data_IF_049673192732
#
_entry.id   IF_049673192732
#
_cell.length_a   1.000
_cell.length_b   1.000
_cell.length_c   1.000
_cell.angle_alpha   90.00
_cell.angle_beta   90.00
_cell.angle_gamma   90.00
#
_symmetry.space_group_name_H-M   'P 1'
#
loop_
_entity.id
_entity.type
_entity.pdbx_description
1 polymer ?
#
# COMPACT_ATOMS: atom_id res chain seq x y z
N UNK A 1 11.64 12.55 -33.09
CA UNK A 1 10.32 13.39 -32.38
C UNK A 1 10.76 13.40 -31.22
N UNK A 2 11.19 14.78 -31.10
CA UNK A 2 11.41 15.16 -29.24
C UNK A 2 9.97 15.18 -28.62
N UNK A 3 9.49 14.48 -27.53
CA UNK A 3 8.15 14.59 -26.89
C UNK A 3 8.70 15.61 -25.90
N UNK A 4 8.80 16.49 -25.77
CA UNK A 4 8.14 17.71 -24.69
C UNK A 4 7.40 17.25 -23.99
N UNK A 5 7.30 16.45 -23.02
CA UNK A 5 6.06 16.63 -21.41
C UNK A 5 5.78 17.76 -21.48
N UNK A 6 4.73 18.47 -21.81
CA UNK A 6 4.09 19.98 -21.07
C UNK A 6 2.80 19.55 -20.25
N UNK A 7 2.88 20.14 -18.93
CA UNK A 7 1.84 20.36 -18.14
C UNK A 7 0.78 21.40 -19.10
N UNK A 8 -0.78 20.73 -18.68
CA UNK A 8 -1.46 22.23 -18.91
C UNK A 8 -1.40 23.53 -17.82
N UNK A 9 -1.89 24.79 -18.22
CA UNK A 9 -1.98 25.67 -17.16
C UNK A 9 -2.57 25.72 -16.03
N UNK A 10 -3.79 24.54 -16.16
CA UNK A 10 -4.48 24.25 -14.85
C UNK A 10 -3.50 22.77 -14.14
N UNK A 11 -3.16 22.20 -14.61
CA UNK A 11 -1.91 21.60 -14.24
C UNK A 11 -1.21 21.70 -13.16
N UNK A 12 -0.40 23.08 -14.03
CA UNK A 12 0.18 23.74 -13.60
C UNK A 12 0.16 24.84 -12.50
N UNK A 13 -1.18 25.27 -12.26
CA UNK A 13 -2.09 26.11 -11.67
C UNK A 13 -1.94 25.19 -10.15
N UNK A 14 -2.89 23.55 -10.11
CA UNK A 14 -2.57 22.79 -9.05
C UNK A 14 -1.27 22.53 -8.89
N UNK A 15 -0.49 22.05 -9.77
CA UNK A 15 0.79 22.02 -9.29
C UNK A 15 1.26 23.11 -8.13
N UNK A 16 1.47 24.18 -8.02
CA UNK A 16 2.13 25.45 -7.39
C UNK A 16 0.75 24.96 -6.15
N UNK A 17 -0.22 24.98 -6.00
CA UNK A 17 -1.31 24.55 -4.53
C UNK A 17 -0.68 23.38 -3.90
N UNK A 18 -0.36 22.24 -4.51
CA UNK A 18 0.05 20.89 -3.84
C UNK A 18 1.61 21.76 -3.41
N UNK A 19 2.34 21.98 -4.26
CA UNK A 19 3.90 22.71 -4.03
C UNK A 19 3.82 23.72 -2.62
N UNK A 20 2.96 24.45 -2.38
CA UNK A 20 3.17 25.25 -1.35
C UNK A 20 2.52 24.89 -0.24
N UNK A 21 1.80 23.60 -0.36
CA UNK A 21 1.41 22.99 1.19
C UNK A 21 2.29 22.10 1.43
N UNK A 22 3.54 21.36 0.49
CA UNK A 22 4.26 20.30 0.71
C UNK A 22 5.25 21.20 1.47
N UNK A 23 5.56 22.45 0.67
CA UNK A 23 6.67 23.20 1.22
C UNK A 23 6.66 23.58 2.59
N UNK A 24 5.04 24.25 3.03
CA UNK A 24 5.00 24.57 4.46
C UNK A 24 4.89 23.69 5.62
N UNK A 25 4.98 21.75 4.87
CA UNK A 25 4.06 20.60 5.75
C UNK A 25 5.78 20.13 5.95
N UNK A 26 6.63 20.32 4.95
CA UNK A 26 7.64 19.18 4.81
C UNK A 26 9.29 19.86 4.45
N UNK A 27 9.49 20.38 5.57
CA UNK A 27 10.67 21.74 4.68
C UNK A 27 11.92 20.17 4.76
N UNK A 28 12.86 20.97 4.00
CA UNK A 28 14.12 19.90 3.70
C UNK A 28 14.77 19.50 4.96
N UNK A 29 14.45 19.71 5.83
CA UNK A 29 14.92 18.97 7.33
C UNK A 29 14.17 17.93 7.85
N UNK A 30 13.19 17.53 7.11
CA UNK A 30 11.93 16.70 7.08
C UNK A 30 11.90 15.85 6.30
N UNK A 31 12.96 15.93 5.20
CA UNK A 31 12.79 14.85 4.02
C UNK A 31 12.79 13.50 4.90
N UNK A 32 12.03 12.33 4.22
CA UNK A 32 12.22 10.77 4.98
C UNK A 32 13.59 10.39 4.19
N UNK A 33 14.09 9.57 4.98
CA UNK A 33 14.97 8.33 4.00
C UNK A 33 14.65 7.66 3.20
N UNK A 34 15.40 7.36 2.31
CA UNK A 34 15.12 6.82 0.87
C UNK A 34 14.29 5.29 0.83
N UNK A 35 14.80 4.68 2.46
CA UNK A 35 14.10 3.69 2.90
C UNK A 35 12.80 3.91 3.77
N UNK A 36 12.00 3.94 3.44
CA UNK A 36 10.67 4.17 4.44
C UNK A 36 10.50 2.96 5.82
N UNK A 37 11.24 1.66 5.84
CA UNK A 37 10.86 0.85 6.36
C UNK A 37 12.02 1.41 7.62
N UNK A 38 12.75 2.26 7.15
CA UNK A 38 13.85 2.27 7.99
C UNK A 38 13.54 4.18 9.54
N UNK A 39 12.64 4.32 8.71
CA UNK A 39 11.82 5.60 9.62
C UNK A 39 11.92 5.18 11.41
N UNK A 40 12.30 6.16 12.03
CA UNK A 40 12.14 6.48 13.09
C UNK A 40 10.70 6.41 13.81
N UNK A 41 10.07 6.30 15.08
CA UNK A 41 8.71 6.87 15.22
C UNK A 41 8.26 8.04 15.27
N UNK A 42 8.73 9.47 15.59
CA UNK A 42 8.78 10.53 14.91
C UNK A 42 8.32 10.71 14.25
N UNK A 43 9.41 10.15 13.24
CA UNK A 43 9.08 11.12 11.17
C UNK A 43 8.09 9.65 11.11
N UNK A 44 7.90 8.69 11.53
CA UNK A 44 6.80 7.82 10.88
C UNK A 44 5.32 9.06 11.27
N UNK A 45 5.14 8.82 12.37
CA UNK A 45 4.17 9.95 13.64
C UNK A 45 3.94 11.54 12.58
N UNK A 46 5.00 11.65 11.97
CA UNK A 46 4.85 13.34 11.48
C UNK A 46 4.34 13.12 10.27
N UNK A 47 4.89 11.79 9.31
CA UNK A 47 4.10 12.10 8.00
C UNK A 47 2.89 11.42 7.86
N UNK A 48 1.95 10.43 8.97
CA UNK A 48 1.23 9.78 9.07
C UNK A 48 0.02 11.28 9.48
N UNK A 49 0.47 12.38 10.07
CA UNK A 49 -0.11 13.30 10.63
C UNK A 49 -0.26 14.23 8.68
N UNK A 50 0.54 14.43 8.10
CA UNK A 50 0.94 14.99 6.66
C UNK A 50 -0.18 14.23 5.74
N UNK A 51 0.25 12.41 5.30
CA UNK A 51 -1.21 11.60 4.92
C UNK A 51 -2.61 12.45 5.29
N UNK A 52 -2.88 12.38 6.53
CA UNK A 52 -4.22 12.64 7.28
C UNK A 52 -4.72 14.24 6.26
N UNK A 53 -3.61 15.19 6.97
CA UNK A 53 -4.04 16.64 6.17
C UNK A 53 -4.26 16.43 4.35
N UNK A 54 -3.48 15.73 3.93
CA UNK A 54 -3.25 15.41 2.36
C UNK A 54 -4.58 14.49 2.12
N UNK A 55 -5.34 14.06 3.34
CA UNK A 55 -6.58 12.85 2.82
C UNK A 55 -7.86 13.44 3.01
N UNK A 56 -7.79 14.82 3.79
CA UNK A 56 -8.60 16.03 4.57
C UNK A 56 -8.72 16.39 2.90
N UNK A 57 -7.87 16.61 2.38
CA UNK A 57 -8.23 17.29 0.98
C UNK A 57 -7.99 16.55 -0.13
N UNK A 58 -8.40 15.61 -0.05
CA UNK A 58 -8.34 14.36 -0.89
C UNK A 58 -7.74 14.10 -2.40
N UNK A 59 -6.31 14.45 -1.75
CA UNK A 59 -5.17 13.88 -2.09
C UNK A 59 -3.82 12.70 -2.14
N UNK A 60 -4.45 11.83 -1.29
CA UNK A 60 -3.69 10.71 -0.45
C UNK A 60 -4.18 9.66 -1.44
N UNK A 61 -5.72 9.80 -2.19
CA UNK A 61 -6.18 9.33 -3.28
C UNK A 61 -6.72 9.48 -3.93
N UNK A 62 -6.28 10.38 -4.85
CA UNK A 62 -7.07 11.81 -5.60
C UNK A 62 -8.48 11.19 -7.06
N UNK A 63 -8.22 9.78 -6.79
CA UNK A 63 -8.56 9.06 -8.56
C UNK A 63 -9.91 8.29 -7.98
N UNK A 64 -10.21 8.37 -6.00
CA UNK A 64 -10.70 7.69 -5.90
C UNK A 64 -12.57 8.70 -5.61
N UNK A 65 -13.78 8.56 -5.54
CA UNK A 65 -15.06 8.97 -5.34
C UNK A 65 -15.00 10.43 -4.13
N UNK A 66 -15.01 11.28 -4.12
CA UNK A 66 -15.06 12.71 -3.31
C UNK A 66 -16.25 12.01 -1.64
N UNK A 67 -17.34 11.22 -1.83
CA UNK A 67 -18.14 10.61 -0.94
C UNK A 67 -18.19 9.68 -0.47
N UNK A 68 -16.38 9.10 -0.41
CA UNK A 68 -15.65 8.25 0.04
C UNK A 68 -15.01 8.72 1.02
N UNK A 69 -14.04 10.21 0.64
CA UNK A 69 -12.84 10.80 0.91
C UNK A 69 -11.74 10.88 -0.01
N UNK A 70 -11.75 10.22 -1.30
CA UNK A 70 -11.15 10.51 -2.02
C UNK A 70 -10.92 11.97 -2.83
N UNK A 71 -10.48 12.56 -4.22
CA UNK A 71 -10.16 13.44 -4.45
C UNK A 71 -11.44 14.10 -5.70
N UNK A 72 -11.81 12.75 -6.32
CA UNK A 72 -12.65 12.75 -7.41
C UNK A 72 -11.94 13.94 -8.74
N UNK A 73 -10.49 13.52 -8.55
CA UNK A 73 -9.66 14.47 -9.23
C UNK A 73 -9.45 13.19 -10.43
N UNK A 74 -8.11 13.46 -11.59
CA UNK A 74 -8.00 12.45 -13.12
C UNK A 74 -6.79 11.85 -12.55
N UNK A 75 -6.40 11.17 -13.27
CA UNK A 75 -4.67 10.71 -12.91
C UNK A 75 -3.29 11.54 -13.23
N UNK A 76 -3.90 12.62 -14.07
CA UNK A 76 -3.11 13.78 -14.39
C UNK A 76 -3.02 14.74 -13.07
N UNK A 77 -3.92 14.73 -11.82
CA UNK A 77 -3.86 15.49 -10.93
C UNK A 77 -2.53 14.71 -9.74
N UNK A 78 -3.18 13.17 -9.76
CA UNK A 78 -2.73 12.23 -9.44
C UNK A 78 -0.67 12.23 -9.38
N UNK A 79 -0.84 12.30 -10.88
CA UNK A 79 0.72 12.30 -11.66
C UNK A 79 1.67 13.52 -10.55
N UNK A 80 0.66 15.04 -10.45
CA UNK A 80 1.20 16.28 -10.40
C UNK A 80 1.51 16.19 -8.96
N UNK A 81 0.51 15.38 -8.09
CA UNK A 81 0.53 14.83 -6.57
C UNK A 81 1.81 14.20 -5.89
N UNK A 82 2.75 13.03 -6.67
CA UNK A 82 3.13 11.89 -6.59
C UNK A 82 4.41 12.44 -6.78
N UNK A 83 4.75 13.63 -8.02
CA UNK A 83 6.24 14.11 -8.50
C UNK A 83 6.32 15.09 -7.67
N UNK A 84 5.52 15.73 -6.87
CA UNK A 84 6.02 16.87 -5.90
C UNK A 84 6.88 15.73 -3.91
N UNK A 85 5.70 15.25 -4.28
CA UNK A 85 5.96 14.17 -3.23
C UNK A 85 6.81 13.85 -2.97
N UNK A 86 7.12 13.07 -4.62
CA UNK A 86 8.55 12.27 -4.98
C UNK A 86 9.99 12.84 -4.59
N UNK A 87 9.68 14.47 -5.12
CA UNK A 87 10.71 15.93 -4.85
C UNK A 87 11.42 15.93 -3.30
N UNK A 88 10.34 15.54 -2.16
CA UNK A 88 10.75 15.75 -0.77
C UNK A 88 10.64 14.69 -0.27
N UNK A 89 10.98 13.29 -1.07
CA UNK A 89 11.24 12.05 -0.25
C UNK A 89 10.15 11.69 0.19
N UNK A 90 9.11 12.23 0.33
CA UNK A 90 7.43 11.69 1.10
C UNK A 90 7.47 10.24 0.86
N UNK A 91 7.08 9.48 1.72
CA UNK A 91 6.59 8.83 1.38
C UNK A 91 5.23 8.14 0.89
N UNK A 92 4.79 7.71 -0.25
CA UNK A 92 3.84 8.04 -0.32
C UNK A 92 2.60 7.24 0.06
N UNK A 93 2.82 5.71 0.81
CA UNK A 93 1.67 5.69 1.44
C UNK A 93 2.48 4.78 2.72
N UNK A 94 2.14 4.47 3.71
CA UNK A 94 2.09 3.98 5.04
C UNK A 94 0.82 2.55 5.26
N UNK A 95 0.40 2.46 4.04
CA UNK A 95 -0.45 1.56 3.75
C UNK A 95 -0.86 1.01 2.64
N UNK A 96 -0.63 -0.32 2.91
CA UNK A 96 -1.17 -1.38 1.16
C UNK A 96 -2.35 -1.40 0.83
N UNK A 97 -2.42 -0.05 0.21
CA UNK A 97 -3.73 0.11 -0.61
C UNK A 97 -4.27 -0.49 -1.83
N UNK A 98 -3.95 -1.67 -1.51
CA UNK A 98 -4.69 -2.30 -2.78
C UNK A 98 -5.78 -3.34 -2.49
N UNK A 99 -6.41 -2.87 -1.15
CA UNK A 99 -7.69 -3.38 -1.01
C UNK A 99 -8.90 -2.44 -1.15
N UNK A 100 -8.27 -1.20 -1.63
CA UNK A 100 -9.60 -0.10 -1.69
C UNK A 100 -10.42 -0.63 -2.78
N UNK A 101 -10.22 -0.58 -4.09
CA UNK A 101 -11.09 -1.07 -5.33
C UNK A 101 -11.81 -2.10 -4.72
N UNK A 102 -11.07 -2.95 -4.02
CA UNK A 102 -12.34 -4.10 -3.26
C UNK A 102 -13.54 -4.19 -2.57
N UNK A 103 -13.01 -3.06 -1.73
CA UNK A 103 -13.83 -2.49 -0.93
C UNK A 103 -14.39 -1.69 -1.90
N UNK A 104 -14.22 -0.92 -2.67
CA UNK A 104 -15.25 -0.29 -3.25
C UNK A 104 -16.21 -0.71 -4.57
N UNK A 105 -16.29 -1.80 -5.03
CA UNK A 105 -16.49 -3.02 -5.66
C UNK A 105 -17.94 -3.90 -5.17
N UNK A 106 -17.26 -4.51 -4.13
CA UNK A 106 -17.60 -5.63 -3.51
C UNK A 106 -18.67 -4.77 -1.87
N UNK A 107 -17.86 -4.08 -1.49
CA UNK A 107 -18.33 -3.32 -0.05
C UNK A 107 -19.79 -2.64 -0.17
N UNK A 108 -20.61 -3.23 0.99
CA UNK A 108 -21.55 -2.59 1.35
C UNK A 108 -21.68 -0.82 1.49
N UNK A 109 -22.74 -0.08 1.32
CA UNK A 109 -22.26 1.55 2.10
C UNK A 109 -21.85 1.71 3.26
N UNK A 110 -22.06 0.18 3.71
CA UNK A 110 -21.76 0.45 5.88
C UNK A 110 -20.23 0.18 5.84
N UNK A 111 -20.13 -0.59 4.76
CA UNK A 111 -18.67 -0.94 4.74
C UNK A 111 -17.49 -0.32 4.16
N UNK A 112 -18.13 0.04 3.12
CA UNK A 112 -17.10 1.77 2.55
C UNK A 112 -17.20 2.87 3.51
N UNK A 113 -18.26 3.27 4.54
CA UNK A 113 -18.31 4.28 5.41
C UNK A 113 -17.35 3.83 6.17
N UNK A 114 -17.64 2.40 6.76
CA UNK A 114 -16.65 1.54 8.07
C UNK A 114 -15.11 1.80 7.75
N UNK A 115 -15.05 1.40 6.27
CA UNK A 115 -13.20 0.63 6.11
C UNK A 115 -12.84 1.62 5.03
N UNK A 116 -13.35 1.87 3.90
CA UNK A 116 -12.95 2.66 2.96
C UNK A 116 -12.69 3.88 3.08
N UNK A 117 -13.52 4.90 4.27
CA UNK A 117 -13.44 6.64 4.27
C UNK A 117 -12.32 6.32 4.93
N UNK A 118 -12.15 5.99 6.63
CA UNK A 118 -10.65 5.93 7.27
C UNK A 118 -9.31 5.72 6.38
N UNK A 119 -9.20 5.08 5.51
CA UNK A 119 -8.01 4.60 4.70
C UNK A 119 -8.08 5.71 3.31
N UNK A 120 -9.23 6.21 2.98
CA UNK A 120 -8.81 6.93 1.96
C UNK A 120 -8.68 8.52 2.30
N UNK A 121 -8.95 8.67 3.61
CA UNK A 121 -8.69 10.23 4.34
C UNK A 121 -6.93 10.33 5.25
N UNK A 122 -6.29 8.64 5.11
CA UNK A 122 -5.39 8.41 5.58
C UNK A 122 -5.47 8.22 7.41
N UNK A 123 -6.45 7.98 7.78
CA UNK A 123 -6.95 7.93 9.29
C UNK A 123 -6.72 6.13 9.46
N UNK A 124 -6.57 5.25 9.00
CA UNK A 124 -6.08 3.87 8.87
C UNK A 124 -5.32 3.54 7.97
N UNK A 125 -4.66 2.93 8.17
CA UNK A 125 -3.15 2.16 7.88
C UNK A 125 -3.93 0.63 7.47
N UNK A 126 -3.86 -0.10 6.02
CA UNK A 126 -3.95 -1.43 5.81
C UNK A 126 -2.75 -1.93 5.98
N UNK A 127 -2.82 -3.83 5.79
CA UNK A 127 -1.60 -4.52 5.54
C UNK A 127 -2.90 -5.92 4.79
N UNK A 128 -2.05 -6.08 2.81
CA UNK A 128 -2.19 -7.92 2.86
C UNK A 128 -2.06 -8.56 3.73
N UNK A 129 -3.17 -9.84 4.13
CA UNK A 129 -2.78 -11.01 4.35
C UNK A 129 -2.76 -12.24 3.70
N UNK A 130 -2.23 -12.34 2.45
CA UNK A 130 -2.10 -13.67 1.11
C UNK A 130 -0.93 -14.60 1.53
N UNK A 131 -0.19 -14.57 1.80
CA UNK A 131 0.72 -15.31 1.56
C UNK A 131 1.28 -16.27 3.19
N UNK A 132 1.37 -17.38 2.82
CA UNK A 132 1.23 -18.72 3.98
C UNK A 132 2.53 -19.32 3.44
N UNK A 133 2.84 -20.01 4.98
CA UNK A 133 3.87 -20.88 4.28
C UNK A 133 3.64 -22.23 3.33
N UNK A 134 2.56 -22.46 2.56
CA UNK A 134 2.42 -23.15 2.29
C UNK A 134 1.65 -22.90 0.59
N UNK A 135 1.50 -21.61 0.53
CA UNK A 135 0.79 -21.17 -0.51
C UNK A 135 1.52 -19.40 -0.90
N UNK A 136 2.28 -19.43 -1.64
CA UNK A 136 2.04 -18.11 -2.40
C UNK A 136 1.61 -17.77 -3.32
N UNK A 137 2.20 -18.05 -4.75
CA UNK A 137 1.94 -18.05 -5.99
C UNK A 137 0.87 -18.43 -6.24
N UNK A 138 0.71 -19.68 -5.54
CA UNK A 138 -0.27 -20.27 -5.43
C UNK A 138 -1.47 -19.76 -4.68
N UNK A 139 -2.14 -18.80 -4.24
CA UNK A 139 -2.97 -18.06 -3.59
C UNK A 139 -3.84 -19.08 -3.28
N UNK A 140 -4.62 -20.26 -4.04
CA UNK A 140 -5.81 -20.73 -3.59
C UNK A 140 -5.46 -22.16 -3.12
N UNK A 141 -4.42 -22.21 -2.64
CA UNK A 141 -3.75 -23.18 -1.47
C UNK A 141 -3.55 -23.14 -0.10
N UNK A 142 -4.27 -22.10 -0.20
CA UNK A 142 -4.10 -21.42 1.30
C UNK A 142 -4.73 -22.16 2.44
N UNK A 143 -5.04 -21.97 3.81
CA UNK A 143 -5.52 -23.41 4.92
C UNK A 143 -5.63 -22.68 6.21
N UNK A 144 -5.17 -21.27 6.17
CA UNK A 144 -6.21 -20.78 7.53
C UNK A 144 -7.75 -20.57 6.82
N UNK A 145 -8.08 -20.92 8.16
CA UNK A 145 -9.68 -21.18 7.69
C UNK A 145 -10.42 -19.76 8.43
N UNK A 146 -11.35 -19.74 8.22
CA UNK A 146 -12.22 -19.24 8.86
C UNK A 146 -13.99 -19.79 8.97
N UNK A 147 -14.38 -20.50 10.45
CA UNK A 147 -15.03 -20.93 10.56
C UNK A 147 -16.63 -20.14 10.81
N UNK A 148 -17.87 -20.42 10.46
CA UNK A 148 -18.84 -19.70 10.87
C UNK A 148 -19.40 -20.37 12.58
N UNK A 149 -19.32 -19.31 13.13
CA UNK A 149 -20.60 -18.85 14.69
C UNK A 149 -20.96 -18.03 15.35
N UNK A 150 -22.41 -18.59 14.87
CA UNK A 150 -23.64 -17.30 14.77
C UNK A 150 -23.68 -16.24 13.08
N UNK A 151 -23.70 -15.38 13.75
CA UNK A 151 -23.09 -13.93 12.84
C UNK A 151 -22.04 -13.80 12.52
N UNK A 152 -20.87 -14.43 13.41
CA UNK A 152 -19.54 -13.99 13.52
C UNK A 152 -18.85 -15.02 12.46
N UNK A 153 -17.80 -15.28 12.19
CA UNK A 153 -16.57 -16.15 12.22
C UNK A 153 -15.35 -15.64 12.96
N UNK A 154 -14.98 -17.62 13.30
CA UNK A 154 -13.72 -17.75 13.99
C UNK A 154 -12.90 -18.06 12.94
N UNK A 155 -11.50 -17.27 12.99
CA UNK A 155 -10.35 -17.62 11.71
C UNK A 155 -9.39 -18.27 13.25
N UNK A 156 -8.71 -18.94 12.75
CA UNK A 156 -7.37 -20.05 12.74
C UNK A 156 -6.42 -19.86 11.61
N UNK A 157 -4.86 -19.92 12.05
CA UNK A 157 -4.12 -19.59 11.25
C UNK A 157 -2.99 -19.03 10.70
N UNK A 158 -2.29 -19.28 10.06
CA UNK A 158 -1.31 -17.73 10.28
C UNK A 158 -0.61 -17.15 8.45
N UNK A 159 -0.67 -16.15 8.42
CA UNK A 159 0.24 -14.96 7.42
C UNK A 159 1.42 -15.30 7.66
N UNK A 160 2.06 -14.54 6.47
CA UNK A 160 4.02 -14.87 6.19
C UNK A 160 4.17 -13.66 5.55
N UNK A 161 5.17 -12.67 5.45
CA UNK A 161 6.05 -11.99 4.44
C UNK A 161 4.91 -10.80 4.15
N UNK A 162 4.32 -10.55 5.15
CA UNK A 162 3.01 -9.25 5.42
C UNK A 162 3.92 -7.93 5.49
N UNK A 163 4.31 -7.41 4.13
CA UNK A 163 5.04 -6.35 4.40
C UNK A 163 4.69 -4.91 4.99
N UNK A 164 5.32 -4.65 6.35
CA UNK A 164 5.28 -3.29 6.97
C UNK A 164 6.17 -3.15 8.26
N UNK A 165 6.34 -2.15 8.26
CA UNK A 165 6.70 -1.77 9.08
C UNK A 165 6.12 -1.47 10.95
N UNK A 166 5.29 -0.37 10.94
CA UNK A 166 4.57 -0.88 11.91
C UNK A 166 3.36 -1.52 12.40
N UNK A 167 2.48 -1.53 13.56
CA UNK A 167 1.16 -2.27 13.56
C UNK A 167 0.29 -1.45 12.65
N UNK A 168 -0.58 -2.26 12.11
CA UNK A 168 -1.61 -1.89 11.06
C UNK A 168 -2.69 -1.44 11.86
N UNK A 169 -4.01 -0.49 11.16
CA UNK A 169 -5.29 -0.46 11.95
C UNK A 169 -5.78 -1.68 11.21
N UNK A 170 -5.99 -2.16 9.97
CA UNK A 170 -6.67 -2.99 9.29
C UNK A 170 -5.84 -4.18 9.15
N UNK A 171 -6.04 -5.30 8.66
CA UNK A 171 -5.51 -6.07 8.04
C UNK A 171 -6.63 -6.61 6.83
N UNK A 172 -6.39 -7.49 6.00
CA UNK A 172 -7.29 -7.74 4.99
C UNK A 172 -6.61 -9.13 3.87
N UNK A 173 -8.22 -10.02 3.79
CA UNK A 173 -7.38 -11.00 3.03
C UNK A 173 -8.17 -12.36 2.83
N UNK A 174 -8.01 -13.33 2.39
CA UNK A 174 -8.63 -14.42 1.89
C UNK A 174 -7.93 -16.05 3.14
N UNK A 175 -9.39 -16.44 3.33
CA UNK A 175 -9.52 -17.77 4.73
C UNK A 175 -10.54 -18.68 3.64
N UNK A 176 -10.20 -19.81 3.92
CA UNK A 176 -10.82 -20.78 3.50
C UNK A 176 -12.56 -20.98 4.80
N UNK A 177 -13.40 -20.70 3.74
CA UNK A 177 -14.79 -20.59 4.56
C UNK A 177 -15.62 -21.83 4.28
N UNK A 178 -15.16 -22.96 3.14
CA UNK A 178 -16.34 -23.56 2.62
C UNK A 178 -14.71 -24.79 2.24
N UNK A 179 -14.90 -25.44 3.63
CA UNK A 179 -13.23 -26.70 3.34
C UNK A 179 -13.30 -27.39 2.31
N UNK A 180 -14.72 -28.20 1.97
CA UNK A 180 -14.84 -29.38 0.71
C UNK A 180 -15.46 -28.50 -0.43
N UNK A 181 -15.77 -27.00 -0.20
CA UNK A 181 -15.29 -25.95 -1.66
C UNK A 181 -14.88 -26.39 -2.79
N UNK A 182 -15.00 -26.63 -4.22
CA UNK A 182 -14.82 -26.10 -5.06
C UNK A 182 -13.75 -25.33 -5.19
N UNK A 183 -12.31 -25.73 -5.76
CA UNK A 183 -11.14 -24.53 -6.09
C UNK A 183 -11.88 -22.98 -6.42
N UNK A 184 -11.29 -21.78 -5.99
CA UNK A 184 -11.47 -20.69 -6.35
C UNK A 184 -13.51 -20.08 -5.88
N UNK A 185 -14.05 -21.46 -4.79
CA UNK A 185 -15.34 -21.33 -4.52
C UNK A 185 -15.53 -21.82 -2.88
N UNK A 186 -14.44 -21.56 -2.52
CA UNK A 186 -14.05 -22.13 -1.09
C UNK A 186 -13.69 -21.00 0.14
N UNK A 187 -13.12 -19.78 -0.66
CA UNK A 187 -12.69 -18.57 0.18
C UNK A 187 -13.61 -17.59 0.34
N UNK A 188 -13.65 -17.58 1.90
CA UNK A 188 -14.59 -15.44 1.64
C UNK A 188 -12.99 -14.69 2.38
N UNK A 189 -13.34 -13.59 2.15
CA UNK A 189 -12.17 -12.22 1.85
C UNK A 189 -12.91 -11.23 3.48
N UNK A 190 -12.15 -11.59 4.48
CA UNK A 190 -12.06 -10.64 5.43
C UNK A 190 -11.28 -9.39 5.40
N UNK A 191 -12.21 -8.38 6.48
CA UNK A 191 -11.51 -7.21 6.63
C UNK A 191 -11.26 -7.22 8.24
N UNK A 192 -10.04 -7.67 8.36
CA UNK A 192 -9.52 -7.41 10.26
C UNK A 192 -9.12 -6.50 10.81
N UNK A 193 -10.26 -5.76 12.13
CA UNK A 193 -9.58 -4.73 12.26
C UNK A 193 -8.27 -5.27 13.36
N UNK A 194 -7.32 -4.31 13.42
CA UNK A 194 -6.31 -4.73 14.61
C UNK A 194 -6.26 -3.19 15.34
N UNK A 195 -5.67 -3.44 16.85
CA UNK A 195 -5.46 -4.32 17.69
C UNK A 195 -6.73 -5.75 17.58
N UNK A 196 -6.65 -6.93 17.48
CA UNK A 196 -7.61 -7.79 17.78
C UNK A 196 -7.65 -8.75 18.99
N UNK A 197 -8.13 -9.59 19.92
CA UNK A 197 -7.83 -10.69 20.44
C UNK A 197 -7.74 -11.68 19.76
N UNK A 198 -6.63 -12.63 19.72
CA UNK A 198 -6.28 -14.00 18.83
C UNK A 198 -5.89 -13.18 17.79
N UNK A 199 -5.37 -12.73 17.71
CA UNK A 199 -4.08 -11.92 16.67
C UNK A 199 -2.74 -11.63 17.34
N UNK A 200 -1.52 -12.12 17.32
CA UNK A 200 -0.18 -12.05 17.29
C UNK A 200 0.90 -11.56 15.97
N UNK A 201 0.98 -10.51 15.92
CA UNK A 201 2.26 -9.86 15.08
C UNK A 201 3.29 -10.51 15.66
N UNK A 202 4.73 -10.63 14.71
CA UNK A 202 5.91 -10.99 14.98
C UNK A 202 6.82 -10.43 13.69
N UNK A 203 7.98 -9.57 13.85
CA UNK A 203 8.26 -9.12 12.88
C UNK A 203 9.61 -10.43 12.53
N UNK A 204 9.84 -10.58 11.21
CA UNK A 204 10.71 -11.36 10.37
C UNK A 204 11.90 -10.00 10.18
N UNK A 205 12.96 -10.73 10.61
CA UNK A 205 14.52 -10.05 10.02
C UNK A 205 14.59 -10.90 8.83
N UNK A 206 15.10 -10.08 7.87
CA UNK A 206 15.64 -10.08 6.70
C UNK A 206 16.66 -9.51 6.33
N UNK A 207 17.41 -10.21 5.33
CA UNK A 207 19.03 -10.02 4.67
C UNK A 207 19.14 -8.49 5.16
N UNK A 208 18.19 -7.74 4.12
CA UNK A 208 18.02 -6.09 3.94
C UNK A 208 17.37 -5.96 4.89
N UNK A 209 17.37 -6.49 6.29
CA UNK A 209 16.86 -5.69 7.70
C UNK A 209 15.38 -6.43 7.62
N UNK A 210 14.23 -4.88 9.02
CA UNK A 210 13.60 -5.92 9.71
C UNK A 210 12.38 -4.64 8.16
N UNK A 211 11.38 -5.83 7.87
CA UNK A 211 10.22 -4.85 7.06
C UNK A 211 9.55 -5.89 6.52
N UNK A 212 9.43 -6.81 7.52
CA UNK A 212 8.06 -8.00 7.12
C UNK A 212 7.66 -8.52 8.42
N UNK A 213 6.16 -9.13 8.33
CA UNK A 213 5.58 -9.96 9.55
C UNK A 213 5.05 -11.13 8.84
N UNK A 214 5.22 -11.79 10.34
CA UNK A 214 4.37 -12.78 10.42
C UNK A 214 3.35 -12.67 11.39
N UNK A 215 2.26 -13.12 11.04
CA UNK A 215 0.61 -13.39 11.37
C UNK A 215 0.16 -14.41 12.26
N UNK A 216 0.03 -14.65 13.22
CA UNK A 216 -0.72 -15.48 13.80
C UNK A 216 -2.12 -15.46 14.23
N UNK A 217 -3.16 -16.37 13.87
CA UNK A 217 -5.14 -16.38 13.86
C UNK A 217 -5.05 -17.40 15.09
N UNK A 218 -5.48 -17.02 16.55
CA UNK A 218 -5.93 -18.27 16.99
C UNK A 218 -7.12 -17.83 17.57
N UNK A 219 -8.34 -18.46 17.46
CA UNK A 219 -9.60 -18.25 17.37
C UNK A 219 -9.91 -16.89 17.33
N UNK A 220 -9.40 -15.95 16.53
CA UNK A 220 -10.01 -14.93 16.18
C UNK A 220 -11.47 -14.82 15.68
N UNK A 221 -12.59 -14.11 16.83
CA UNK A 221 -13.19 -13.54 16.29
C UNK A 221 -13.65 -12.49 15.48
N UNK A 222 -14.26 -12.69 14.32
CA UNK A 222 -14.65 -11.65 13.35
C UNK A 222 -16.05 -11.33 12.90
N UNK A 223 -16.54 -10.15 13.21
CA UNK A 223 -18.09 -10.11 12.82
C UNK A 223 -18.63 -10.09 11.56
N UNK A 224 -19.59 -10.90 11.63
CA UNK A 224 -19.98 -11.75 9.47
C UNK A 224 -20.21 -9.90 9.05
N UNK A 225 -20.28 -9.03 9.26
CA UNK A 225 -20.28 -7.79 8.90
C UNK A 225 -18.78 -7.33 8.18
N UNK A 226 -17.89 -7.91 8.67
CA UNK A 226 -16.24 -7.71 8.27
C UNK A 226 -16.04 -8.61 6.75
N UNK A 227 -17.12 -9.52 6.73
CA UNK A 227 -16.92 -10.15 5.50
C UNK A 227 -16.96 -9.48 4.06
N UNK A 228 -16.46 -9.20 3.13
CA UNK A 228 -16.27 -8.70 1.94
C UNK A 228 -17.08 -9.35 0.71
N UNK A 229 -17.66 -9.84 0.24
CA UNK A 229 -18.65 -9.94 -0.69
C UNK A 229 -19.01 -11.42 -0.05
N UNK A 230 -19.65 -12.66 -0.64
CA UNK A 230 -20.18 -13.81 -0.17
C UNK A 230 -19.32 -14.43 0.53
N UNK A 231 -19.25 -15.64 1.33
CA UNK A 231 -18.51 -16.35 1.89
C UNK A 231 -17.46 -16.80 1.13
N UNK A 232 -18.19 -17.25 -0.47
CA UNK A 232 -17.35 -18.03 -1.58
C UNK A 232 -16.96 -17.37 -2.40
N UNK A 233 -16.96 -16.32 -2.93
CA UNK A 233 -16.74 -15.00 -3.24
C UNK A 233 -15.12 -14.53 -2.93
N UNK A 234 -14.80 -15.15 -2.25
CA UNK A 234 -13.43 -14.73 -1.51
C UNK A 234 -12.30 -14.59 -2.92
N UNK A 235 -12.40 -15.21 -3.74
CA UNK A 235 -11.49 -15.60 -4.83
C UNK A 235 -11.40 -14.37 -5.73
N UNK A 236 -12.74 -14.15 -5.99
CA UNK A 236 -13.15 -13.22 -6.99
C UNK A 236 -12.58 -11.40 -6.05
N UNK A 237 -12.83 -11.51 -5.01
CA UNK A 237 -12.54 -10.29 -3.96
C UNK A 237 -10.80 -10.09 -3.83
N UNK A 238 -10.27 -11.26 -3.89
CA UNK A 238 -8.83 -11.12 -3.89
C UNK A 238 -8.29 -10.72 -5.59
N UNK A 239 -9.10 -11.09 -6.26
CA UNK A 239 -8.63 -11.11 -7.86
C UNK A 239 -8.33 -9.33 -8.08
N UNK A 240 -9.60 -8.97 -7.25
CA UNK A 240 -9.67 -7.48 -7.59
C UNK A 240 -9.18 -7.02 -6.97
N UNK A 241 -7.96 -7.30 -5.94
CA UNK A 241 -6.71 -7.17 -5.03
C UNK A 241 -5.73 -7.23 -6.11
N UNK A 242 -5.47 -8.39 -6.71
CA UNK A 242 -4.46 -8.63 -7.39
C UNK A 242 -4.24 -7.64 -8.52
N UNK A 243 -5.62 -7.16 -9.14
CA UNK A 243 -5.44 -6.43 -10.72
C UNK A 243 -5.15 -4.96 -10.44
N UNK A 244 -5.48 -4.51 -8.97
CA UNK A 244 -4.69 -3.49 -9.01
C UNK A 244 -2.72 -3.49 -8.56
N UNK A 245 -2.50 -5.08 -7.63
CA UNK A 245 -1.64 -4.85 -7.49
C UNK A 245 -0.47 -4.94 -8.69
N UNK A 246 -0.61 -6.14 -9.83
CA UNK A 246 -0.19 -6.55 -11.53
C UNK A 246 -0.38 -5.51 -12.62
N UNK A 247 -1.40 -4.90 -12.32
CA UNK A 247 -1.57 -4.19 -13.68
C UNK A 247 -1.97 -2.64 -13.25
N UNK A 248 -2.99 -2.45 -12.29
CA UNK A 248 -3.34 -0.94 -12.12
C UNK A 248 -2.27 -0.27 -11.63
N UNK A 249 -2.30 0.76 -12.25
CA UNK A 249 -1.54 1.84 -11.85
C UNK A 249 -0.22 1.47 -11.94
N UNK A 250 0.94 1.60 -13.09
CA UNK A 250 2.43 1.45 -13.58
C UNK A 250 2.88 2.38 -12.40
N UNK A 251 3.70 0.82 -11.51
CA UNK A 251 4.75 1.48 -10.84
C UNK A 251 4.35 3.39 -11.05
N UNK A 252 4.01 3.86 -10.26
CA UNK A 252 3.93 5.33 -10.17
C UNK A 252 5.40 5.86 -10.60
N UNK A 253 5.28 6.40 -11.50
CA UNK A 253 7.29 6.94 -11.83
C UNK A 253 7.37 7.30 -10.58
N UNK A 254 8.42 6.55 -10.15
CA UNK A 254 9.42 6.56 -9.41
C UNK A 254 10.24 7.89 -9.65
N UNK A 255 10.20 8.61 -9.64
CA UNK A 255 11.16 9.87 -10.63
C UNK A 255 12.57 9.57 -10.34
N UNK A 256 13.02 8.72 -11.03
CA UNK A 256 14.53 8.35 -10.53
C UNK A 256 15.56 9.10 -9.60
N UNK A 257 14.60 8.84 -8.23
CA UNK A 257 16.05 8.91 -7.23
C UNK A 257 16.89 7.83 -7.06
N UNK A 258 16.76 7.09 -7.45
CA UNK A 258 17.71 5.64 -7.66
C UNK A 258 18.89 6.14 -8.91
N UNK A 259 17.91 6.45 -9.67
CA UNK A 259 18.54 6.50 -11.25
C UNK A 259 19.36 7.50 -11.25
N UNK A 260 18.62 9.04 -10.92
CA UNK A 260 19.95 10.22 -10.17
C UNK A 260 20.64 9.73 -9.12
N UNK A 261 20.87 9.07 -7.90
CA UNK A 261 21.56 8.88 -7.34
C UNK A 261 22.92 7.71 -8.10
N UNK A 262 22.65 7.01 -8.78
CA UNK A 262 23.33 5.72 -9.52
C UNK A 262 24.45 6.88 -10.39
N UNK A 263 23.39 7.67 -11.28
CA UNK A 263 24.60 8.51 -12.00
C UNK A 263 25.33 9.85 -11.30
N UNK A 264 24.53 10.21 -9.98
CA UNK A 264 25.89 10.50 -9.30
C UNK A 264 27.07 10.41 -8.94
N UNK A 265 26.59 8.75 -8.13
CA UNK A 265 27.43 7.63 -7.94
C UNK A 265 28.81 7.83 -9.14
N UNK A 266 28.54 7.65 -10.24
CA UNK A 266 29.21 6.95 -11.51
C UNK A 266 29.68 7.77 -12.26
N UNK A 267 29.19 9.31 -11.61
CA UNK A 267 29.98 10.87 -12.44
C UNK A 267 31.03 11.02 -11.32
N UNK A 268 30.93 10.63 -9.61
CA UNK A 268 31.56 11.44 -8.61
C UNK A 268 32.79 10.03 -8.76
N UNK A 269 32.47 8.88 -8.39
CA UNK A 269 33.12 7.80 -7.80
C UNK A 269 34.02 7.54 -9.21
N UNK A 270 35.73 7.79 -8.39
CA UNK A 270 36.45 7.24 -9.15
C UNK A 270 37.27 5.50 -8.99
N UNK A 271 37.75 5.07 -10.26
CA UNK A 271 38.45 3.83 -10.00
C UNK A 271 39.28 4.04 -10.58
N UNK A 272 41.02 3.68 -9.98
CA UNK A 272 42.22 4.32 -10.14
C UNK A 272 41.94 5.61 -10.80
N UNK A 273 41.57 6.37 -10.03
CA UNK A 273 41.59 8.00 -10.22
C UNK A 273 41.07 8.54 -11.52
N UNK A 274 40.10 7.44 -12.08
CA UNK A 274 39.27 7.45 -13.30
C UNK A 274 37.49 7.76 -12.75
N UNK A 275 36.83 8.46 -13.23
CA UNK A 275 35.32 8.40 -12.72
C UNK A 275 35.06 6.94 -13.69
N UNK A 276 33.58 6.40 -12.33
CA UNK A 276 33.62 4.89 -12.67
C UNK A 276 32.26 4.99 -14.34
N UNK A 277 32.00 6.42 -14.29
CA UNK A 277 31.27 6.59 -16.09
C UNK A 277 32.19 6.87 -16.99
N UNK A 278 33.37 6.96 -17.08
CA UNK A 278 33.87 6.61 -18.01
C UNK A 278 34.30 5.49 -18.79
N UNK A 279 34.07 4.29 -17.96
CA UNK A 279 34.36 2.91 -17.92
C UNK A 279 32.86 2.36 -18.81
N UNK A 280 33.26 2.25 -20.49
CA UNK A 280 32.51 2.04 -21.23
C UNK A 280 31.65 0.89 -21.40
N UNK A 281 31.96 -0.66 -20.17
CA UNK A 281 30.94 -1.17 -19.62
C UNK A 281 29.57 -0.71 -18.97
N UNK A 282 30.05 0.23 -18.22
CA UNK A 282 29.65 0.79 -17.08
C UNK A 282 28.02 1.82 -17.95
N UNK A 283 29.15 2.54 -18.91
CA UNK A 283 28.26 3.43 -19.99
C UNK A 283 26.94 2.36 -20.49
N UNK A 284 26.99 1.76 -20.82
CA UNK A 284 26.61 0.58 -21.64
C UNK A 284 25.32 -0.42 -20.85
N UNK A 285 25.22 -0.06 -19.62
CA UNK A 285 24.32 -0.78 -18.80
C UNK A 285 23.66 0.06 -17.74
N UNK A 286 24.22 1.30 -18.06
CA UNK A 286 23.35 2.73 -17.29
C UNK A 286 22.26 3.27 -17.59
#
# INVERSE_FOLDING_TARGET
MDFEFAYSGEQEAFRQEVRAFLDQRVPPERHAPVDPESLDDDTFAYFREVHKEMGARGWLYPTYPKQYGGGGLTADHEMVIDEEMARRDIPRHFSNGLVLPSILVWGTEEQKKQFLVPLLTGQQTCYQTFSESSAGSDLAAIKSTAVRDGDDWVINGHKLFITGIREPDLMYGPFVTVPDGARHHNLGYFLIPYPSPGVTLERMTLLNGPGQLFIYFDNLRVRGANLLGGHDEGWQVAATTLEQEHGGRGAAFSPDADLHQLLAYIRETKRRGVPVGADPTVRLTA
#
